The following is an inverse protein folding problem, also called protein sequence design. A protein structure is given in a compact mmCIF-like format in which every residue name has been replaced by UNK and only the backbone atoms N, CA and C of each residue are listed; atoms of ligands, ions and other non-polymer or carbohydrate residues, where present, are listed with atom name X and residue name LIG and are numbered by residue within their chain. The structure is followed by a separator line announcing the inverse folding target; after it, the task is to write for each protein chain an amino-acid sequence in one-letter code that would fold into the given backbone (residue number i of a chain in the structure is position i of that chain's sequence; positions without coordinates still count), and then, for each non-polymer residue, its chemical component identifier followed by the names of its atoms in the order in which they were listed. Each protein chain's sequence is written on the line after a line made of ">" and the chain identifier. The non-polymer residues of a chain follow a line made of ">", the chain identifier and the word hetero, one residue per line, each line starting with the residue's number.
data_IF_578981047706
#
_entry.id   IF_578981047706
#
_cell.length_a   1.000
_cell.length_b   1.000
_cell.length_c   1.000
_cell.angle_alpha   90.00
_cell.angle_beta   90.00
_cell.angle_gamma   90.00
#
_symmetry.space_group_name_H-M   'P 1'
#
loop_
_entity.id
_entity.type
_entity.pdbx_description
1 polymer ?
#
# COMPACT_ATOMS: atom_id res chain seq x y z
N UNK A 1 -1.88 -37.67 16.71
CA UNK A 1 -2.51 -36.98 17.91
C UNK A 1 -2.26 -35.79 17.26
N UNK A 2 -2.93 -34.67 17.24
CA UNK A 2 -2.46 -33.16 16.81
C UNK A 2 -2.26 -32.37 18.08
N UNK A 3 -0.69 -32.30 18.40
CA UNK A 3 -0.19 -31.82 18.87
C UNK A 3 -0.40 -29.75 19.14
N UNK A 4 -0.62 -29.61 20.37
CA UNK A 4 -0.80 -28.19 20.30
C UNK A 4 0.45 -27.25 20.34
N UNK A 5 0.64 -26.57 19.19
CA UNK A 5 1.83 -25.33 18.79
C UNK A 5 1.68 -24.50 19.48
N UNK A 6 1.68 -24.17 20.57
CA UNK A 6 1.21 -23.27 21.42
C UNK A 6 2.71 -22.49 21.80
N UNK A 7 2.57 -20.78 21.91
CA UNK A 7 3.26 -20.39 22.32
C UNK A 7 4.36 -20.74 23.78
N UNK A 8 5.62 -20.81 23.90
CA UNK A 8 5.98 -20.75 25.72
C UNK A 8 7.02 -19.77 25.27
N UNK A 9 6.15 -18.91 26.44
CA UNK A 9 6.62 -17.72 27.03
C UNK A 9 7.96 -17.94 28.03
N UNK A 10 8.92 -17.69 28.31
CA UNK A 10 9.49 -16.26 27.92
C UNK A 10 10.53 -16.46 26.66
N UNK A 11 10.66 -17.81 26.66
CA UNK A 11 11.68 -17.97 25.12
C UNK A 11 11.07 -18.03 23.86
N UNK A 12 9.84 -18.30 23.86
CA UNK A 12 8.86 -18.03 22.63
C UNK A 12 9.02 -19.29 21.49
N UNK A 13 9.93 -20.67 22.56
CA UNK A 13 9.83 -22.09 22.05
C UNK A 13 8.17 -22.29 21.89
N UNK A 14 7.82 -23.40 21.04
CA UNK A 14 6.75 -23.89 20.62
C UNK A 14 6.59 -25.16 21.82
N UNK A 15 6.14 -25.26 22.82
CA UNK A 15 5.54 -26.63 23.53
C UNK A 15 5.46 -27.53 22.91
N UNK A 16 5.08 -27.54 21.23
CA UNK A 16 4.39 -28.98 20.66
C UNK A 16 6.37 -29.20 20.24
N UNK A 17 6.53 -29.11 19.50
CA UNK A 17 7.88 -29.56 18.76
C UNK A 17 9.20 -28.37 19.09
N UNK A 18 9.65 -27.72 20.13
CA UNK A 18 10.66 -26.95 20.85
C UNK A 18 11.47 -26.47 19.97
N UNK A 19 10.70 -26.02 18.53
CA UNK A 19 11.14 -24.62 17.85
C UNK A 19 11.01 -23.29 18.01
N UNK A 20 11.32 -22.70 17.79
CA UNK A 20 11.05 -20.68 17.47
C UNK A 20 9.41 -21.03 17.08
N UNK A 21 8.97 -20.16 17.51
CA UNK A 21 7.49 -20.40 17.81
C UNK A 21 7.37 -19.06 17.28
N UNK A 22 6.45 -18.83 15.79
CA UNK A 22 5.31 -19.92 15.56
C UNK A 22 6.50 -20.96 14.28
N UNK A 23 6.42 -21.88 15.04
CA UNK A 23 7.35 -23.36 13.75
C UNK A 23 6.25 -23.19 12.67
N UNK A 24 6.95 -24.19 11.73
CA UNK A 24 6.45 -24.59 10.73
C UNK A 24 5.06 -24.78 10.77
N UNK A 25 4.77 -26.32 11.82
CA UNK A 25 3.74 -26.79 11.62
C UNK A 25 2.58 -25.66 12.14
N UNK A 26 2.86 -24.38 12.80
CA UNK A 26 1.73 -23.81 13.80
C UNK A 26 1.27 -22.63 12.42
N UNK A 27 2.66 -22.30 11.68
CA UNK A 27 2.39 -21.50 10.50
C UNK A 27 1.23 -22.09 9.66
N UNK A 28 1.47 -23.12 8.86
CA UNK A 28 0.44 -23.92 7.93
C UNK A 28 -1.22 -24.09 8.98
N UNK A 29 -0.97 -24.59 9.93
CA UNK A 29 -2.35 -24.55 11.07
C UNK A 29 -2.93 -22.76 10.88
N UNK A 30 -1.92 -21.87 11.60
CA UNK A 30 -2.16 -20.42 11.37
C UNK A 30 -2.83 -19.95 9.82
N UNK A 31 -2.32 -20.12 8.53
CA UNK A 31 -2.38 -20.78 7.06
C UNK A 31 -4.01 -20.54 6.73
N UNK A 32 -4.28 -22.10 7.24
CA UNK A 32 -5.60 -22.48 7.04
C UNK A 32 -6.51 -22.07 7.83
N UNK A 33 -6.46 -22.12 9.45
CA UNK A 33 -7.36 -21.42 10.28
C UNK A 33 -7.99 -19.96 9.93
N UNK A 34 -7.00 -18.98 9.05
CA UNK A 34 -7.54 -18.18 8.47
C UNK A 34 -7.28 -17.70 6.88
N UNK A 35 -7.66 -18.81 6.38
CA UNK A 35 -7.62 -18.63 4.96
C UNK A 35 -8.42 -18.07 4.08
N UNK A 36 -9.91 -17.04 5.28
CA UNK A 36 -10.96 -16.25 4.64
C UNK A 36 -10.59 -14.77 4.72
N UNK A 37 -9.14 -14.68 5.76
CA UNK A 37 -8.45 -13.28 6.11
C UNK A 37 -6.94 -13.03 6.56
N UNK A 38 -6.59 -13.38 5.90
CA UNK A 38 -5.29 -12.98 5.88
C UNK A 38 -4.92 -11.85 6.85
N UNK A 39 -5.39 -10.87 6.94
CA UNK A 39 -5.59 -9.60 7.34
C UNK A 39 -6.00 -9.98 9.02
N UNK A 40 -6.71 -10.40 9.12
CA UNK A 40 -6.90 -10.49 10.89
C UNK A 40 -5.60 -11.78 11.47
N UNK A 41 -5.34 -12.64 10.91
CA UNK A 41 -3.91 -13.50 11.13
C UNK A 41 -2.70 -12.49 11.33
N UNK A 42 -2.50 -11.25 10.20
CA UNK A 42 -1.55 -10.60 10.50
C UNK A 42 -1.67 -9.36 11.85
N UNK A 43 -2.87 -9.07 11.76
CA UNK A 43 -2.85 -8.26 13.45
C UNK A 43 -2.91 -9.11 14.67
N UNK A 44 -3.20 -10.60 14.53
CA UNK A 44 -3.03 -11.35 15.51
C UNK A 44 -1.58 -11.51 15.80
N UNK A 45 -0.81 -11.72 14.46
CA UNK A 45 0.54 -11.80 14.79
C UNK A 45 1.44 -10.56 15.44
N UNK A 46 0.84 -8.86 15.30
CA UNK A 46 1.06 -8.02 15.31
C UNK A 46 1.38 -8.10 16.58
N UNK A 47 0.28 -8.52 17.60
CA UNK A 47 0.23 -8.47 19.22
C UNK A 47 1.19 -9.54 19.47
N UNK A 48 1.35 -10.67 18.72
CA UNK A 48 2.29 -11.45 19.41
C UNK A 48 3.93 -10.63 19.75
N UNK A 49 3.93 -10.11 18.37
CA UNK A 49 5.14 -9.22 17.90
C UNK A 49 5.87 -8.39 19.58
N UNK A 50 4.43 -7.67 20.02
CA UNK A 50 4.63 -6.53 20.92
C UNK A 50 5.12 -7.33 22.07
N UNK A 51 4.03 -8.48 22.94
CA UNK A 51 4.49 -9.53 23.46
C UNK A 51 5.88 -10.17 23.37
N UNK A 52 6.42 -10.38 22.58
CA UNK A 52 7.73 -11.01 21.90
C UNK A 52 9.06 -9.74 22.24
N UNK A 53 8.08 -8.82 21.80
CA UNK A 53 9.35 -7.21 22.18
C UNK A 53 9.58 -7.81 23.32
N UNK A 54 8.71 -7.39 24.19
CA UNK A 54 9.04 -7.59 26.11
C UNK A 54 9.84 -8.58 26.65
N UNK A 55 9.74 -9.70 26.29
CA UNK A 55 10.25 -11.83 26.46
C UNK A 55 11.56 -11.49 25.73
N UNK A 56 11.68 -10.67 24.39
CA UNK A 56 13.02 -11.47 23.80
C UNK A 56 13.59 -9.64 23.73
N UNK A 57 14.00 -9.03 24.66
CA UNK A 57 14.33 -7.87 24.81
C UNK A 57 16.06 -7.82 23.43
N UNK A 58 16.63 -8.72 23.41
CA UNK A 58 17.99 -8.88 22.75
C UNK A 58 17.34 -8.55 21.29
N UNK A 59 16.37 -9.32 20.72
CA UNK A 59 16.44 -9.17 19.30
C UNK A 59 15.96 -8.16 19.22
N UNK A 60 16.34 -7.30 17.80
CA UNK A 60 16.01 -5.92 17.18
C UNK A 60 14.45 -6.45 16.38
N UNK A 61 13.76 -5.21 16.62
CA UNK A 61 12.80 -5.31 15.30
C UNK A 61 12.56 -5.86 14.32
N UNK A 62 13.69 -5.81 13.44
CA UNK A 62 13.71 -6.39 12.45
C UNK A 62 13.52 -7.95 12.40
N UNK A 63 14.37 -8.53 13.16
CA UNK A 63 14.12 -10.00 13.41
C UNK A 63 12.86 -10.47 14.03
N UNK A 64 12.14 -9.68 15.20
CA UNK A 64 10.93 -10.02 15.46
C UNK A 64 10.05 -9.73 14.44
N UNK A 65 10.11 -9.06 13.68
CA UNK A 65 9.47 -8.98 12.50
C UNK A 65 9.14 -9.81 10.98
N UNK A 66 10.69 -10.33 10.96
CA UNK A 66 11.19 -11.44 10.09
C UNK A 66 10.49 -12.74 10.70
N UNK A 67 10.67 -13.23 11.88
CA UNK A 67 10.20 -14.47 12.58
C UNK A 67 8.26 -14.37 12.29
N UNK A 68 8.14 -13.50 12.82
CA UNK A 68 6.32 -13.46 13.05
C UNK A 68 5.18 -13.30 11.70
N UNK A 69 5.91 -12.21 11.18
CA UNK A 69 5.08 -11.53 9.85
C UNK A 69 6.08 -11.71 8.28
N UNK A 70 6.89 -12.44 8.51
CA UNK A 70 7.96 -12.31 7.25
C UNK A 70 7.45 -13.82 6.50
N UNK A 71 6.73 -14.62 6.72
CA UNK A 71 6.43 -15.82 6.35
C UNK A 71 4.52 -15.69 5.58
N UNK A 72 3.68 -14.46 6.25
CA UNK A 72 2.63 -14.26 5.84
C UNK A 72 2.77 -13.40 4.52
N UNK A 73 1.13 -14.15 3.59
CA UNK A 73 1.33 -13.26 2.17
C UNK A 73 1.71 -11.78 2.29
N UNK A 74 1.75 -11.20 0.90
CA UNK A 74 1.79 -9.95 0.83
C UNK A 74 0.34 -9.55 0.97
N UNK A 75 -0.16 -8.13 1.67
CA UNK A 75 -1.69 -7.63 1.86
C UNK A 75 -1.65 -7.04 0.45
N UNK A 76 -3.02 -7.69 0.08
CA UNK A 76 -3.30 -6.93 -1.41
C UNK A 76 -3.93 -8.54 -2.11
N UNK A 77 -4.10 -9.40 -1.90
CA UNK A 77 -4.60 -10.29 -3.04
C UNK A 77 -6.46 -10.25 -2.52
N UNK A 78 -6.81 -9.43 -2.24
CA UNK A 78 -8.52 -9.13 -1.93
C UNK A 78 -8.52 -7.74 -1.96
N UNK A 79 -9.70 -7.44 -2.52
CA UNK A 79 -10.05 -6.23 -2.89
C UNK A 79 -9.66 -5.18 -1.84
N UNK A 80 -8.65 -4.11 -2.35
CA UNK A 80 -8.49 -3.05 -1.31
C UNK A 80 -9.90 -1.92 -0.99
N UNK A 81 -9.84 -2.35 0.37
CA UNK A 81 -10.42 -0.74 0.81
C UNK A 81 -9.72 0.52 0.49
N UNK A 82 -9.79 0.93 -0.65
CA UNK A 82 -8.71 2.22 -0.72
C UNK A 82 -9.32 2.94 0.18
N UNK A 83 -8.07 2.93 1.26
CA UNK A 83 -8.28 4.67 2.48
C UNK A 83 -8.40 5.67 1.27
N UNK A 84 -9.65 6.55 1.88
CA UNK A 84 -9.67 6.97 1.56
C UNK A 84 -8.67 7.99 2.11
N UNK A 85 -7.80 8.79 0.83
CA UNK A 85 -5.88 9.58 1.10
C UNK A 85 -5.92 9.86 2.52
N UNK A 86 -5.11 9.72 3.25
CA UNK A 86 -5.13 10.65 4.43
C UNK A 86 -5.20 12.47 4.29
N UNK A 87 -5.68 12.90 4.24
CA UNK A 87 -6.04 14.65 3.78
C UNK A 87 -4.80 14.80 4.45
N UNK A 88 -4.04 15.86 4.08
CA UNK A 88 -2.98 16.13 4.10
C UNK A 88 -2.91 17.80 5.63
N UNK A 89 -2.51 16.99 7.09
CA UNK A 89 -2.68 18.40 7.74
C UNK A 89 -1.82 19.39 7.41
N UNK A 90 -2.83 20.28 6.68
CA UNK A 90 -1.28 21.24 6.00
C UNK A 90 -2.53 22.41 5.56
N UNK A 91 -2.92 23.46 6.28
CA UNK A 91 -2.69 24.88 6.36
C UNK A 91 -4.04 25.39 5.34
N UNK A 92 -5.30 25.89 5.78
CA UNK A 92 -6.11 26.97 5.45
C UNK A 92 -4.89 27.86 5.82
N UNK A 93 -4.40 28.62 4.06
CA UNK A 93 -3.57 29.97 3.47
C UNK A 93 -4.49 30.24 2.78
N UNK A 94 -4.90 31.71 3.71
CA UNK A 94 -5.45 32.85 3.17
C UNK A 94 -5.50 33.39 1.31
N UNK A 95 -6.39 33.27 0.59
CA UNK A 95 -6.11 33.82 -0.44
C UNK A 95 -5.90 35.13 -0.22
N UNK A 96 -4.80 35.59 -0.59
CA UNK A 96 -4.34 37.18 -0.88
C UNK A 96 -3.93 37.42 -2.34
N UNK A 97 -4.66 37.61 -3.04
CA UNK A 97 -4.46 38.72 -3.76
C UNK A 97 -6.47 38.86 -4.84
N UNK A 98 -7.09 40.04 -4.11
CA UNK A 98 -7.77 41.03 -4.60
C UNK A 98 -7.00 42.16 -5.54
N UNK A 99 -6.46 41.96 -7.05
CA UNK A 99 -5.95 42.92 -7.46
C UNK A 99 -5.68 42.26 -8.69
N UNK A 100 -6.95 42.96 -9.77
CA UNK A 100 -6.73 43.38 -11.12
C UNK A 100 -7.95 43.04 -11.85
N UNK A 101 -8.85 44.47 -11.78
CA UNK A 101 -9.15 45.40 -12.67
C UNK A 101 -10.13 44.51 -13.73
N UNK A 102 -11.59 45.14 -13.89
CA UNK A 102 -12.25 45.97 -14.12
C UNK A 102 -11.97 45.85 -16.43
N UNK A 103 -12.99 44.93 -16.76
CA UNK A 103 -13.28 45.14 -17.96
C UNK A 103 -13.07 45.99 -19.12
N UNK A 104 -13.00 45.49 -20.63
CA UNK A 104 -13.15 45.75 -21.69
C UNK A 104 -13.89 44.65 -22.83
N UNK A 105 -14.45 45.18 -24.01
CA UNK A 105 -15.28 43.73 -24.08
C UNK A 105 -14.82 43.51 -25.48
N UNK A 106 -15.47 42.19 -26.37
CA UNK A 106 -15.12 41.68 -27.31
C UNK A 106 -15.50 42.57 -28.49
N UNK A 107 -14.73 42.14 -29.50
CA UNK A 107 -14.54 42.68 -31.36
C UNK A 107 -15.74 41.89 -31.86
N UNK A 108 -16.13 42.92 -33.01
CA UNK A 108 -17.33 42.44 -33.76
C UNK A 108 -16.88 41.49 -34.61
N UNK A 109 -17.85 40.72 -35.08
CA UNK A 109 -17.89 39.56 -36.46
C UNK A 109 -17.35 40.51 -37.44
N UNK A 110 -16.12 39.46 -37.94
CA UNK A 110 -15.22 39.76 -39.66
C UNK A 110 -15.86 38.60 -40.18
N UNK A 111 -16.81 38.76 -41.12
CA UNK A 111 -16.94 37.80 -42.47
C UNK A 111 -15.81 37.66 -43.30
N UNK A 112 -15.39 36.76 -43.66
CA UNK A 112 -14.36 36.26 -44.49
C UNK A 112 -14.17 35.08 -45.16
N UNK A 113 -14.12 34.71 -46.10
CA UNK A 113 -14.82 33.51 -46.97
C UNK A 113 -13.71 32.12 -46.96
N UNK A 114 -14.67 30.50 -46.93
CA UNK A 114 -14.39 29.91 -47.43
C UNK A 114 -13.10 29.27 -47.94
N UNK A 115 -12.59 28.15 -47.80
CA UNK A 115 -12.19 26.80 -48.18
C UNK A 115 -10.90 26.68 -49.02
N UNK A 116 -9.96 25.82 -49.03
CA UNK A 116 -9.07 24.80 -49.68
C UNK A 116 -8.56 25.48 -50.95
N UNK A 117 -7.20 25.27 -50.94
CA UNK A 117 -6.16 25.12 -51.49
C UNK A 117 -5.93 23.50 -52.36
N UNK A 118 -5.96 23.27 -53.84
CA UNK A 118 -6.20 22.19 -54.71
C UNK A 118 -5.07 21.53 -54.05
N UNK A 119 -4.48 19.96 -54.17
CA UNK A 119 -3.38 18.95 -54.02
C UNK A 119 -2.47 19.34 -54.87
N UNK A 120 -0.95 18.94 -54.44
CA UNK A 120 -0.08 17.86 -54.85
C UNK A 120 0.26 18.31 -56.63
N UNK A 121 1.81 19.00 -56.34
CA UNK A 121 2.76 17.81 -57.37
C UNK A 121 4.36 17.37 -56.88
N UNK A 122 4.38 16.60 -56.31
CA UNK A 122 6.03 16.44 -56.55
C UNK A 122 6.55 15.96 -57.88
N UNK A 123 8.02 16.79 -58.03
CA UNK A 123 8.85 16.04 -59.27
C UNK A 123 10.25 16.96 -58.39
N UNK A 124 11.03 15.90 -57.92
CA UNK A 124 11.76 15.32 -58.62
C UNK A 124 13.27 15.94 -58.70
N UNK A 125 14.19 15.78 -58.55
CA UNK A 125 15.70 16.07 -58.53
C UNK A 125 16.02 17.20 -59.24
N UNK A 126 17.68 17.83 -59.04
CA UNK A 126 18.71 17.89 -59.74
C UNK A 126 19.95 18.84 -58.94
N UNK A 127 20.42 17.72 -58.19
CA UNK A 127 21.96 18.35 -57.84
C UNK A 127 22.28 19.60 -56.97
#
# INVERSE_FOLDING_TARGET
>A
MNVAHIPGRPTWLCTGCGDLWPCAAKRDQLLLEYADSHAELRTMMALRVADAAEDLRQLGAEQLWARFLGWLPAPGQGPVIRWVANPPLGGNRRPANEAAVTTLPAPPAGSGPTRTPPPRRSRRGIR
#
